data_IF_644055083516
#
_entry.id   IF_644055083516
#
_cell.length_a   1.000
_cell.length_b   1.000
_cell.length_c   1.000
_cell.angle_alpha   90.00
_cell.angle_beta   90.00
_cell.angle_gamma   90.00
#
_symmetry.space_group_name_H-M   'P 1'
#
loop_
_entity.id
_entity.type
_entity.pdbx_description
1 polymer ?
#
# COMPACT_ATOMS: atom_id res chain seq x y z
N UNK A 1 3.03 34.07 -28.70
CA UNK A 1 3.46 32.90 -27.44
C UNK A 1 4.70 33.40 -26.97
N UNK A 2 5.26 32.98 -26.16
CA UNK A 2 6.76 33.15 -25.34
C UNK A 2 7.69 31.98 -25.93
N UNK A 3 8.69 32.45 -26.53
CA UNK A 3 9.58 31.65 -27.49
C UNK A 3 10.36 30.35 -26.67
N UNK A 4 10.73 29.22 -27.12
CA UNK A 4 10.96 28.24 -26.81
C UNK A 4 10.22 27.38 -26.24
N UNK A 5 8.73 27.36 -26.33
CA UNK A 5 7.65 26.50 -25.59
C UNK A 5 7.36 25.65 -27.35
N UNK A 6 8.03 24.22 -27.29
CA UNK A 6 7.19 23.03 -28.34
C UNK A 6 6.01 22.42 -27.68
N UNK A 7 5.34 22.20 -28.55
CA UNK A 7 4.20 21.63 -28.37
C UNK A 7 4.03 20.24 -29.25
N UNK A 8 4.55 18.91 -28.65
CA UNK A 8 3.67 17.84 -29.46
C UNK A 8 2.43 16.96 -29.10
N UNK A 9 1.95 16.20 -29.93
CA UNK A 9 0.73 15.42 -29.77
C UNK A 9 0.53 14.91 -28.49
N UNK A 10 1.53 13.81 -28.50
CA UNK A 10 1.98 13.37 -26.99
C UNK A 10 2.40 13.98 -25.74
N UNK A 11 3.16 14.76 -26.21
CA UNK A 11 3.59 15.81 -24.86
C UNK A 11 2.28 16.57 -24.07
N UNK A 12 1.33 17.31 -25.14
CA UNK A 12 0.65 17.96 -24.46
C UNK A 12 -0.59 17.60 -23.48
N UNK A 13 -0.80 16.31 -24.13
CA UNK A 13 -1.71 14.83 -23.79
C UNK A 13 -1.09 14.67 -22.10
N UNK A 14 -0.11 14.96 -22.17
CA UNK A 14 0.57 13.85 -20.72
C UNK A 14 0.66 15.27 -19.88
N UNK A 15 0.87 16.77 -20.34
CA UNK A 15 1.45 17.05 -19.45
C UNK A 15 -0.42 18.17 -19.08
N UNK A 16 -1.30 17.64 -19.89
CA UNK A 16 -3.05 18.14 -19.63
C UNK A 16 -3.46 17.25 -18.32
N UNK A 17 -3.15 16.03 -18.26
CA UNK A 17 -3.15 14.96 -16.93
C UNK A 17 -2.74 15.06 -15.88
N UNK A 18 -1.38 16.08 -16.13
CA UNK A 18 -0.92 16.98 -14.63
C UNK A 18 -1.08 17.87 -14.28
N UNK A 19 -1.82 18.24 -14.85
CA UNK A 19 -2.18 19.98 -14.78
C UNK A 19 -4.00 19.65 -14.25
N UNK A 20 -4.68 18.34 -14.67
CA UNK A 20 -5.93 18.46 -14.34
C UNK A 20 -6.20 18.03 -13.32
N UNK A 21 -4.84 17.01 -12.12
CA UNK A 21 -4.70 16.13 -11.24
C UNK A 21 -4.71 17.10 -10.61
N UNK A 22 -3.85 18.29 -10.69
CA UNK A 22 -3.24 19.38 -10.00
C UNK A 22 -4.61 20.34 -9.70
N UNK A 23 -5.18 20.90 -10.70
CA UNK A 23 -6.61 21.47 -10.38
C UNK A 23 -7.61 20.56 -10.02
N UNK A 24 -7.74 18.95 -9.71
CA UNK A 24 -8.47 18.26 -9.07
C UNK A 24 -8.36 18.74 -7.46
N UNK A 25 -6.74 18.64 -7.08
CA UNK A 25 -6.15 18.48 -5.62
C UNK A 25 -6.36 20.40 -4.66
N UNK A 26 -6.28 20.73 -6.00
CA UNK A 26 -6.85 22.58 -5.62
C UNK A 26 -7.94 22.90 -5.44
N UNK A 27 -8.87 22.36 -6.08
CA UNK A 27 -10.53 22.24 -5.93
C UNK A 27 -10.78 21.45 -4.71
N UNK A 28 -9.97 20.47 -4.45
CA UNK A 28 -10.26 19.54 -3.42
C UNK A 28 -10.01 20.29 -1.99
N UNK A 29 -11.94 20.33 -0.83
CA UNK A 29 -11.87 20.81 0.84
C UNK A 29 -12.00 19.45 1.04
N UNK A 30 -11.21 18.92 1.78
CA UNK A 30 -12.15 17.93 2.76
C UNK A 30 -12.97 18.15 3.50
N UNK A 31 -13.87 16.84 3.87
CA UNK A 31 -14.86 17.17 4.53
C UNK A 31 -14.10 16.66 6.10
N UNK A 32 -15.28 17.25 6.75
CA UNK A 32 -15.14 16.34 8.19
C UNK A 32 -15.32 15.03 8.97
N UNK A 33 -14.73 13.86 9.34
CA UNK A 33 -14.86 12.90 9.52
C UNK A 33 -14.44 12.62 10.70
N UNK A 34 -15.10 11.48 12.20
CA UNK A 34 -14.57 10.96 13.33
C UNK A 34 -14.62 9.14 12.67
N UNK A 35 -13.38 8.91 13.51
CA UNK A 35 -12.82 7.53 13.69
C UNK A 35 -13.04 7.38 15.37
N UNK A 36 -13.78 6.70 15.39
CA UNK A 36 -13.97 5.86 17.40
C UNK A 36 -13.04 4.81 17.03
N UNK A 37 -11.72 4.29 18.13
CA UNK A 37 -11.36 3.39 18.23
C UNK A 37 -11.24 2.88 18.84
N UNK A 38 -12.23 1.76 19.66
CA UNK A 38 -11.62 1.04 20.68
C UNK A 38 -10.35 0.17 20.86
N UNK A 39 -9.62 0.20 22.41
CA UNK A 39 -9.04 -1.48 22.46
C UNK A 39 -9.36 -1.85 23.50
N UNK A 40 -9.13 -3.06 23.11
CA UNK A 40 -9.97 -4.31 23.96
C UNK A 40 -8.67 -5.36 23.85
N UNK A 41 -9.14 -6.40 24.94
CA UNK A 41 -8.05 -7.22 25.52
C UNK A 41 -8.87 -8.82 26.09
N UNK A 42 -8.48 -10.05 25.72
CA UNK A 42 -8.74 -10.79 25.69
C UNK A 42 -8.43 -11.46 27.22
N UNK A 43 -7.96 -10.41 28.21
CA UNK A 43 -7.28 -10.78 29.45
C UNK A 43 -7.94 -10.54 29.97
N UNK A 44 -8.92 -10.49 30.98
CA UNK A 44 -10.12 -9.74 31.57
C UNK A 44 -9.23 -8.99 32.96
N UNK A 45 -8.50 -10.11 33.71
CA UNK A 45 -7.76 -9.90 34.98
C UNK A 45 -6.83 -8.53 34.53
N UNK A 46 -6.55 -8.62 33.70
CA UNK A 46 -5.54 -7.30 33.62
C UNK A 46 -5.81 -5.97 32.71
N UNK A 47 -6.92 -5.81 32.85
CA UNK A 47 -7.58 -4.88 32.00
C UNK A 47 -7.56 -3.16 32.09
N UNK A 48 -7.40 -3.19 33.47
CA UNK A 48 -6.72 -1.96 33.93
C UNK A 48 -5.34 -1.43 34.11
N UNK A 49 -4.38 -2.55 34.32
CA UNK A 49 -2.88 -2.07 34.34
C UNK A 49 -2.36 -2.51 32.51
N UNK A 50 -3.22 -3.33 31.76
CA UNK A 50 -2.79 -3.22 30.12
C UNK A 50 -3.04 -1.77 29.73
N UNK A 51 -4.26 -1.29 30.01
CA UNK A 51 -4.45 -0.02 29.84
C UNK A 51 -4.22 1.04 30.26
N UNK A 52 -3.49 0.92 31.23
CA UNK A 52 -2.38 2.14 31.89
C UNK A 52 -1.34 1.62 30.84
N UNK A 53 -0.37 0.73 30.94
CA UNK A 53 0.67 0.59 30.21
C UNK A 53 0.89 0.85 28.31
N UNK A 54 -0.61 0.69 27.80
CA UNK A 54 -1.02 0.76 26.82
C UNK A 54 -0.91 2.46 26.85
N UNK A 55 -1.11 3.11 27.38
CA UNK A 55 -1.39 4.40 27.79
C UNK A 55 0.17 5.24 27.98
N UNK A 56 0.40 4.90 28.81
CA UNK A 56 2.08 5.43 29.12
C UNK A 56 3.03 4.98 27.41
N UNK A 57 2.37 3.89 27.11
CA UNK A 57 3.60 3.37 25.97
C UNK A 57 3.35 4.54 24.65
N UNK A 58 1.87 4.50 24.42
CA UNK A 58 1.43 6.08 23.59
C UNK A 58 2.09 7.37 23.59
N UNK A 59 2.43 7.41 24.59
CA UNK A 59 2.91 9.15 25.37
C UNK A 59 4.22 9.06 25.43
N UNK A 60 5.24 7.70 25.51
CA UNK A 60 6.73 7.50 25.24
C UNK A 60 7.05 7.64 23.74
N UNK A 61 7.82 8.79 23.92
CA UNK A 61 8.16 9.09 22.55
C UNK A 61 9.61 8.22 21.80
N UNK A 62 9.68 8.05 21.12
CA UNK A 62 10.76 7.39 20.22
C UNK A 62 11.81 8.39 20.05
N UNK A 63 11.79 9.42 20.77
CA UNK A 63 13.09 10.45 21.24
C UNK A 63 14.00 9.52 21.85
N UNK A 64 13.27 9.11 23.17
CA UNK A 64 14.43 8.35 23.64
C UNK A 64 15.05 7.17 23.45
N UNK A 65 14.63 6.74 22.30
CA UNK A 65 15.10 5.11 21.98
C UNK A 65 16.31 5.53 20.32
N UNK A 66 16.16 6.52 19.33
CA UNK A 66 17.19 6.76 18.36
C UNK A 66 16.99 8.36 17.73
N UNK A 67 17.19 9.67 19.06
CA UNK A 67 17.83 10.35 18.14
C UNK A 67 16.60 11.09 16.86
N UNK A 68 15.12 10.63 16.75
CA UNK A 68 14.24 10.91 15.58
C UNK A 68 13.20 11.48 16.32
N UNK A 69 13.35 13.34 15.89
CA UNK A 69 11.47 13.61 15.89
C UNK A 69 10.71 12.46 15.57
N UNK A 70 9.60 12.03 16.45
CA UNK A 70 8.49 11.35 15.92
C UNK A 70 7.04 11.99 15.50
N UNK A 71 6.81 11.49 14.45
CA UNK A 71 5.32 11.78 14.38
C UNK A 71 4.32 10.77 14.68
N UNK A 72 4.99 10.12 16.18
CA UNK A 72 4.16 9.01 17.28
C UNK A 72 4.68 7.35 16.21
N UNK A 73 4.07 6.67 17.12
CA UNK A 73 4.23 4.79 17.05
C UNK A 73 3.74 5.13 15.09
N UNK A 74 4.23 3.79 14.88
CA UNK A 74 3.64 3.55 13.49
C UNK A 74 2.32 2.51 13.65
N UNK A 75 1.62 2.39 12.50
CA UNK A 75 0.60 1.14 13.02
C UNK A 75 1.40 -0.03 13.10
N UNK A 76 2.25 -0.82 12.25
CA UNK A 76 2.61 -1.56 12.38
C UNK A 76 3.11 -1.80 13.89
N UNK A 77 4.15 -0.81 14.56
CA UNK A 77 3.89 -1.26 16.03
C UNK A 77 3.22 -1.13 17.12
N UNK A 78 2.32 -0.45 16.90
CA UNK A 78 0.72 -0.71 17.79
C UNK A 78 0.49 -1.84 17.94
N UNK A 79 0.26 -2.48 16.48
CA UNK A 79 -0.20 -3.54 16.34
C UNK A 79 0.18 -4.67 16.18
N UNK A 80 1.53 -4.57 16.52
CA UNK A 80 2.55 -5.71 17.39
C UNK A 80 2.31 -5.65 18.87
N UNK A 81 2.78 -4.35 19.62
CA UNK A 81 2.36 -4.61 20.66
C UNK A 81 1.26 -4.58 21.50
N UNK A 82 0.21 -4.35 20.67
CA UNK A 82 -1.50 -5.31 20.88
C UNK A 82 -1.30 -6.47 21.00
N UNK A 83 -0.65 -7.63 19.54
CA UNK A 83 -1.19 -8.81 19.73
C UNK A 83 -0.09 -9.36 21.20
N UNK A 84 0.93 -8.57 21.09
CA UNK A 84 2.36 -9.31 22.13
C UNK A 84 1.33 -9.36 23.67
N UNK A 85 0.26 -8.56 23.88
CA UNK A 85 -0.67 -8.27 24.94
C UNK A 85 -2.29 -8.74 25.00
N UNK A 86 -2.48 -9.81 23.84
CA UNK A 86 -3.75 -10.74 23.76
C UNK A 86 -4.46 -9.32 23.35
N UNK A 87 -4.28 -8.59 22.74
CA UNK A 87 -5.00 -6.98 22.93
C UNK A 87 -5.29 -6.75 21.11
N UNK A 88 -6.26 -5.93 21.06
CA UNK A 88 -6.89 -5.64 19.34
C UNK A 88 -7.49 -4.59 19.46
N UNK A 89 -6.96 -3.32 18.53
CA UNK A 89 -7.83 -2.51 17.90
C UNK A 89 -9.14 -2.77 17.12
N UNK A 90 -9.96 -2.18 17.83
CA UNK A 90 -11.29 -2.14 17.12
C UNK A 90 -11.94 -0.54 16.44
N UNK A 91 -12.71 -0.52 15.15
CA UNK A 91 -13.45 0.92 14.77
C UNK A 91 -14.56 0.52 14.73
N UNK A 92 -15.61 1.54 16.06
CA UNK A 92 -17.05 1.56 15.91
C UNK A 92 -17.53 2.04 14.53
N UNK A 93 -18.01 0.81 14.14
CA UNK A 93 -18.51 0.81 12.17
C UNK A 93 -20.48 1.13 12.07
N UNK A 94 -21.16 0.79 13.29
CA UNK A 94 -22.18 0.60 13.60
C UNK A 94 -22.81 0.67 15.11
N UNK A 95 -24.06 1.29 15.17
CA UNK A 95 -24.83 1.41 16.53
C UNK A 95 -26.17 1.37 16.19
N UNK A 96 -26.96 0.08 17.09
CA UNK A 96 -28.55 0.00 16.92
C UNK A 96 -28.87 -0.30 15.50
N UNK A 97 -27.72 -0.70 14.70
CA UNK A 97 -28.24 -1.43 13.52
C UNK A 97 -28.04 -0.39 12.00
N UNK A 98 -27.50 0.87 12.48
CA UNK A 98 -26.89 1.95 11.88
C UNK A 98 -25.90 2.07 11.48
N UNK A 99 -25.05 2.46 10.54
CA UNK A 99 -23.92 2.77 10.02
C UNK A 99 -23.09 3.87 10.92
N UNK A 100 -21.98 3.78 11.57
CA UNK A 100 -21.47 5.14 12.46
C UNK A 100 -21.04 6.35 11.40
N UNK A 101 -22.19 6.98 11.20
CA UNK A 101 -21.44 8.58 10.34
C UNK A 101 -21.81 9.55 10.77
N UNK A 102 -21.43 10.20 11.78
CA UNK A 102 -21.61 11.54 12.47
C UNK A 102 -20.65 12.47 12.07
N UNK A 103 -22.01 13.21 12.33
CA UNK A 103 -21.89 14.82 11.66
C UNK A 103 -20.25 15.76 12.11
N UNK A 104 -20.52 15.74 13.66
CA UNK A 104 -20.17 16.47 14.50
C UNK A 104 -19.20 15.87 15.47
N UNK A 105 -18.79 16.74 16.28
CA UNK A 105 -18.29 16.25 17.96
C UNK A 105 -19.00 15.35 18.73
N UNK A 106 -20.15 16.45 18.74
CA UNK A 106 -21.04 15.94 19.64
C UNK A 106 -21.68 14.59 19.36
N UNK A 107 -22.18 14.57 18.17
CA UNK A 107 -22.68 13.46 17.74
C UNK A 107 -21.96 11.86 17.97
N UNK A 108 -20.56 12.14 17.84
CA UNK A 108 -19.52 11.22 18.49
C UNK A 108 -19.29 10.75 20.02
N UNK A 109 -19.69 11.98 20.43
CA UNK A 109 -19.60 12.39 22.48
C UNK A 109 -20.85 11.51 23.43
N UNK A 110 -22.20 12.12 22.59
CA UNK A 110 -23.49 11.47 22.71
C UNK A 110 -23.57 9.56 22.56
N UNK A 111 -22.74 9.44 21.50
CA UNK A 111 -22.39 8.22 20.72
C UNK A 111 -21.49 7.29 21.75
N UNK A 112 -20.76 7.64 22.35
CA UNK A 112 -19.60 7.03 22.77
C UNK A 112 -19.88 7.04 24.55
N UNK A 113 -20.32 7.98 24.86
CA UNK A 113 -20.62 7.97 26.15
C UNK A 113 -21.81 6.72 26.64
N UNK A 114 -22.75 6.04 25.62
CA UNK A 114 -23.45 4.56 25.91
C UNK A 114 -22.70 3.56 26.24
N UNK A 115 -21.48 3.97 26.00
CA UNK A 115 -20.27 2.68 26.24
C UNK A 115 -19.73 2.92 27.51
N UNK A 116 -19.86 4.34 27.93
CA UNK A 116 -19.38 4.19 29.64
C UNK A 116 -17.86 5.20 28.72
N UNK A 117 -17.95 5.51 28.07
CA UNK A 117 -16.63 6.33 27.74
C UNK A 117 -16.43 7.65 28.74
N UNK A 118 -15.40 8.10 29.21
CA UNK A 118 -15.21 9.27 29.58
C UNK A 118 -14.21 9.80 29.10
N UNK A 119 -13.92 10.97 28.93
CA UNK A 119 -13.36 11.63 28.26
C UNK A 119 -11.94 12.57 29.30
N UNK A 120 -10.57 11.97 28.86
CA UNK A 120 -9.81 12.29 29.63
C UNK A 120 -9.09 13.16 29.22
N UNK A 121 -8.90 13.56 27.98
CA UNK A 121 -8.19 14.88 27.44
C UNK A 121 -8.51 14.60 25.36
N UNK A 122 -8.80 15.99 25.84
CA UNK A 122 -9.02 16.73 24.20
C UNK A 122 -7.67 17.49 23.72
N UNK A 123 -7.11 16.99 22.63
CA UNK A 123 -5.85 17.44 21.96
C UNK A 123 -6.44 17.75 20.78
N UNK A 124 -6.42 19.28 20.45
CA UNK A 124 -6.00 19.88 18.76
C UNK A 124 -4.99 20.79 18.42
N UNK A 125 -5.21 20.62 17.35
CA UNK A 125 -3.57 20.99 16.13
C UNK A 125 -4.03 21.30 15.11
N UNK A 126 -3.63 22.45 15.02
CA UNK A 126 -3.81 23.05 13.94
C UNK A 126 -2.58 23.11 12.50
N UNK A 127 -3.51 23.08 11.42
CA UNK A 127 -2.64 22.64 10.51
C UNK A 127 -2.89 23.96 9.44
N UNK A 128 -2.53 25.27 9.25
CA UNK A 128 -2.51 26.49 8.70
C UNK A 128 -2.20 25.76 7.20
N UNK A 129 -1.71 24.98 6.78
CA UNK A 129 -1.57 24.13 5.30
C UNK A 129 -2.62 24.13 4.99
N UNK A 130 -3.43 23.31 5.60
CA UNK A 130 -4.89 22.80 5.34
C UNK A 130 -5.95 22.97 4.55
N UNK A 131 -6.43 22.86 4.03
CA UNK A 131 -8.13 23.31 3.10
C UNK A 131 -8.91 23.26 4.32
N UNK A 132 -10.42 24.11 4.58
CA UNK A 132 -11.45 23.82 5.09
C UNK A 132 -11.40 23.01 6.52
N UNK A 133 -12.24 22.27 7.19
CA UNK A 133 -12.26 21.83 8.17
C UNK A 133 -10.83 20.62 8.56
N UNK A 134 -9.97 20.72 7.86
CA UNK A 134 -8.82 20.07 8.00
C UNK A 134 -7.45 20.97 8.44
N UNK A 135 -7.91 21.93 8.40
CA UNK A 135 -7.15 22.75 9.44
C UNK A 135 -7.25 22.81 10.88
N UNK A 136 -7.94 22.37 11.46
CA UNK A 136 -8.32 21.73 12.65
C UNK A 136 -8.28 20.12 12.90
N UNK A 137 -7.49 19.30 13.65
CA UNK A 137 -7.41 18.35 13.80
C UNK A 137 -7.79 18.21 15.40
N UNK A 138 -8.83 17.41 15.47
CA UNK A 138 -9.25 17.27 17.19
C UNK A 138 -8.64 15.65 17.58
N UNK A 139 -8.22 15.76 18.55
CA UNK A 139 -7.80 14.15 18.86
C UNK A 139 -8.92 14.03 20.73
N UNK A 140 -9.73 13.46 20.90
CA UNK A 140 -10.07 13.04 22.35
C UNK A 140 -9.90 11.49 22.40
N UNK A 141 -9.43 11.30 23.37
CA UNK A 141 -8.89 10.32 24.23
C UNK A 141 -9.86 10.46 25.91
N UNK A 142 -9.70 8.90 26.12
CA UNK A 142 -10.56 8.53 27.11
C UNK A 142 -10.10 7.39 27.25
N UNK A 143 -10.88 6.87 28.81
CA UNK A 143 -11.29 5.72 29.14
C UNK A 143 -12.25 5.15 29.23
N UNK A 144 -13.39 4.02 29.70
CA UNK A 144 -14.31 3.01 29.68
C UNK A 144 -14.14 2.96 31.63
N UNK A 145 -15.56 3.53 31.77
CA UNK A 145 -15.95 3.52 33.52
C UNK A 145 -17.51 2.16 32.65
N UNK A 146 -17.91 2.08 34.04
CA UNK A 146 -19.20 1.33 33.94
C UNK A 146 -19.57 1.28 32.79
N UNK A 147 -18.97 0.16 31.87
CA UNK A 147 -19.03 0.18 30.16
C UNK A 147 -19.96 -1.10 30.35
N UNK A 148 -20.61 -1.03 29.10
CA UNK A 148 -21.43 -2.72 28.76
C UNK A 148 -19.99 -3.75 28.75
N UNK A 149 -20.20 -5.22 28.94
CA UNK A 149 -19.19 -6.29 28.76
C UNK A 149 -19.29 -6.33 27.23
N UNK A 150 -18.28 -6.34 26.74
CA UNK A 150 -18.16 -6.46 25.36
C UNK A 150 -18.02 -8.04 24.60
N UNK A 151 -18.59 -8.25 23.56
CA UNK A 151 -18.82 -9.63 23.02
C UNK A 151 -18.19 -9.53 21.65
N UNK A 152 -17.97 -10.73 20.79
CA UNK A 152 -17.80 -11.26 19.94
C UNK A 152 -18.51 -11.22 19.22
N UNK A 153 -19.30 -10.53 18.62
CA UNK A 153 -20.40 -11.66 17.77
C UNK A 153 -20.06 -12.22 16.94
N UNK A 154 -19.32 -12.19 16.06
CA UNK A 154 -18.52 -12.95 14.63
C UNK A 154 -17.27 -13.18 14.41
N UNK A 155 -16.85 -13.94 13.55
CA UNK A 155 -15.33 -14.53 13.57
C UNK A 155 -15.57 -14.91 12.16
N UNK A 156 -15.05 -14.44 11.18
CA UNK A 156 -15.20 -14.81 9.69
C UNK A 156 -14.15 -14.69 9.36
N UNK A 157 -13.49 -15.91 8.54
CA UNK A 157 -12.13 -16.51 8.05
C UNK A 157 -12.51 -16.64 6.94
N UNK A 158 -11.78 -15.71 5.38
CA UNK A 158 -11.77 -15.81 4.38
C UNK A 158 -10.62 -16.06 3.78
N UNK A 159 -10.29 -17.67 3.16
CA UNK A 159 -9.39 -18.00 2.40
C UNK A 159 -8.97 -17.23 1.25
N UNK A 160 -8.23 -16.77 0.63
CA UNK A 160 -7.66 -15.83 -0.18
C UNK A 160 -6.50 -16.67 -1.33
N UNK A 161 -7.15 -15.89 -2.55
CA UNK A 161 -6.08 -16.86 -3.58
C UNK A 161 -5.86 -15.85 -3.77
N UNK A 162 -3.96 -15.34 -4.34
CA UNK A 162 -3.83 -14.36 -5.33
C UNK A 162 -3.43 -14.95 -6.72
N UNK A 163 -3.48 -14.67 -7.81
CA UNK A 163 -2.46 -14.69 -8.64
C UNK A 163 -1.27 -14.48 -9.15
N UNK A 164 -0.34 -15.27 -9.67
CA UNK A 164 0.96 -14.11 -10.44
C UNK A 164 0.17 -13.11 -11.40
N UNK A 165 1.71 -12.30 -11.40
CA UNK A 165 1.51 -11.60 -12.33
C UNK A 165 2.00 -11.60 -13.59
N UNK A 166 1.44 -10.95 -14.36
CA UNK A 166 2.31 -11.57 -15.87
C UNK A 166 3.28 -11.23 -16.62
N UNK A 167 3.69 -12.23 -17.22
CA UNK A 167 5.26 -11.20 -17.53
C UNK A 167 5.69 -9.74 -17.85
N UNK A 168 6.73 -9.34 -17.75
CA UNK A 168 6.76 -7.67 -18.39
C UNK A 168 6.90 -7.34 -19.72
N UNK A 169 6.18 -6.15 -19.65
CA UNK A 169 5.81 -5.86 -20.88
C UNK A 169 6.37 -4.21 -20.85
N UNK A 170 6.89 -3.46 -21.20
CA UNK A 170 7.63 -2.24 -21.48
C UNK A 170 6.53 -1.00 -20.31
N UNK A 171 5.65 -0.83 -20.45
CA UNK A 171 5.21 -0.08 -19.17
C UNK A 171 4.67 -0.59 -17.46
N UNK A 172 4.42 -2.41 -17.84
CA UNK A 172 4.49 -2.43 -16.65
C UNK A 172 6.30 -2.98 -15.78
N UNK A 173 7.55 -3.04 -16.55
CA UNK A 173 8.67 -2.65 -16.22
C UNK A 173 8.88 -1.57 -15.66
N UNK A 174 8.52 -0.61 -16.50
CA UNK A 174 8.93 0.68 -15.86
C UNK A 174 7.89 1.12 -14.48
N UNK A 175 7.02 0.67 -14.37
CA UNK A 175 5.95 1.00 -13.22
C UNK A 175 6.75 0.17 -12.40
N UNK A 176 7.47 -0.86 -12.31
CA UNK A 176 7.57 -2.16 -11.49
C UNK A 176 8.76 -1.30 -10.85
N UNK A 177 9.98 -0.54 -12.10
CA UNK A 177 11.12 -0.05 -11.39
C UNK A 177 10.98 1.10 -10.82
N UNK A 178 10.24 2.17 -11.11
CA UNK A 178 9.73 3.45 -10.51
C UNK A 178 9.40 2.79 -9.05
N UNK A 179 8.53 1.55 -8.71
CA UNK A 179 8.03 1.53 -7.89
C UNK A 179 8.70 0.69 -6.60
N UNK A 180 9.94 0.07 -7.16
CA UNK A 180 11.01 -1.08 -6.12
C UNK A 180 11.70 -0.44 -6.00
N UNK A 181 12.28 -0.09 -7.08
CA UNK A 181 14.02 0.58 -7.35
C UNK A 181 14.06 2.37 -7.46
N UNK A 182 12.79 2.84 -7.40
CA UNK A 182 13.24 4.46 -7.49
C UNK A 182 13.25 4.63 -9.20
N UNK A 183 13.55 3.83 -10.42
CA UNK A 183 14.46 4.33 -11.28
C UNK A 183 13.10 5.72 -12.37
N UNK A 184 13.93 6.39 -12.82
CA UNK A 184 12.79 7.56 -13.38
C UNK A 184 12.81 6.12 -14.79
N UNK A 185 11.79 6.54 -15.88
CA UNK A 185 11.50 5.49 -16.96
C UNK A 185 12.71 5.56 -17.72
N UNK A 186 13.20 6.95 -18.07
CA UNK A 186 14.20 7.04 -19.21
C UNK A 186 15.31 6.04 -18.55
N UNK A 187 15.64 5.65 -17.26
CA UNK A 187 17.18 4.96 -16.80
C UNK A 187 16.89 3.58 -17.15
N UNK A 188 15.32 3.27 -16.32
CA UNK A 188 15.14 1.85 -16.88
C UNK A 188 15.19 1.52 -18.03
N UNK A 189 15.19 2.60 -19.01
CA UNK A 189 14.87 1.88 -20.50
C UNK A 189 16.33 2.17 -21.15
N UNK A 190 17.25 3.26 -20.75
CA UNK A 190 19.03 3.05 -21.07
C UNK A 190 19.40 1.72 -20.62
N UNK A 191 19.18 1.27 -19.05
CA UNK A 191 19.57 -0.18 -18.67
C UNK A 191 19.11 -1.73 -19.30
N UNK A 192 17.50 -1.44 -20.24
CA UNK A 192 17.25 -2.39 -20.21
C UNK A 192 17.63 -2.76 -21.82
N UNK A 193 17.99 -1.57 -22.46
CA UNK A 193 18.57 -1.38 -23.86
C UNK A 193 20.39 -1.72 -23.56
N UNK A 194 20.67 -1.60 -22.45
CA UNK A 194 22.69 -2.28 -22.48
C UNK A 194 21.77 -3.89 -22.04
N UNK A 195 21.01 -4.31 -21.34
CA UNK A 195 20.66 -5.59 -20.80
C UNK A 195 20.33 -6.37 -22.28
N UNK A 196 19.87 -5.43 -23.49
CA UNK A 196 19.47 -6.43 -24.52
C UNK A 196 20.64 -6.65 -25.55
N UNK A 197 20.99 -5.51 -25.53
CA UNK A 197 22.02 -5.05 -26.85
C UNK A 197 23.98 -5.92 -26.01
N UNK A 198 23.95 -5.98 -24.50
CA UNK A 198 24.93 -6.78 -24.44
C UNK A 198 25.48 -6.26 -22.78
N UNK A 199 25.83 -6.76 -21.70
CA UNK A 199 26.90 -6.03 -21.44
C UNK A 199 28.07 -7.01 -21.13
N UNK A 200 29.34 -6.65 -20.77
CA UNK A 200 30.20 -7.69 -20.29
C UNK A 200 30.26 -8.64 -18.90
N UNK A 201 30.14 -9.32 -19.43
CA UNK A 201 29.89 -10.44 -17.95
C UNK A 201 31.04 -11.43 -17.77
N UNK A 202 31.61 -11.75 -16.64
CA UNK A 202 33.34 -12.30 -16.46
C UNK A 202 32.82 -13.67 -16.72
N UNK A 203 34.14 -14.13 -17.62
CA UNK A 203 34.23 -15.62 -18.02
C UNK A 203 32.88 -15.71 -19.37
N UNK A 204 31.70 -15.04 -19.69
CA UNK A 204 31.36 -14.50 -20.96
C UNK A 204 30.98 -13.87 -22.05
N UNK A 205 32.25 -12.85 -22.00
CA UNK A 205 31.91 -11.88 -22.94
C UNK A 205 30.83 -11.08 -22.69
N UNK A 206 30.86 -10.25 -24.09
CA UNK A 206 29.48 -9.60 -24.08
C UNK A 206 27.59 -10.21 -24.34
N UNK A 207 27.29 -10.75 -23.95
CA UNK A 207 25.75 -10.91 -23.66
C UNK A 207 24.72 -10.41 -23.24
N UNK A 208 23.49 -10.39 -24.10
CA UNK A 208 22.48 -9.93 -24.13
C UNK A 208 21.26 -10.64 -22.87
N UNK A 209 21.11 -9.72 -21.86
CA UNK A 209 20.49 -10.98 -20.58
C UNK A 209 19.35 -11.06 -20.79
N UNK A 210 18.44 -9.96 -21.70
CA UNK A 210 16.95 -9.36 -22.19
C UNK A 210 16.44 -9.81 -23.00
N UNK A 211 15.19 -10.03 -23.62
CA UNK A 211 14.54 -10.28 -24.59
C UNK A 211 14.47 -8.20 -24.90
N UNK A 212 13.75 -8.11 -26.14
CA UNK A 212 13.62 -6.95 -26.49
C UNK A 212 11.97 -6.18 -25.81
N UNK A 213 13.43 -5.17 -24.74
CA UNK A 213 12.18 -4.51 -24.17
C UNK A 213 11.63 -3.18 -24.86
N UNK A 214 10.84 -3.30 -25.64
CA UNK A 214 9.89 -2.30 -26.59
C UNK A 214 8.86 -3.18 -26.58
N UNK A 215 8.08 -3.85 -26.01
CA UNK A 215 7.26 -4.78 -26.10
C UNK A 215 5.59 -4.49 -25.35
N UNK A 216 4.81 -5.20 -26.19
CA UNK A 216 3.53 -4.72 -25.25
C UNK A 216 2.66 -5.78 -25.25
N UNK A 217 3.67 -7.56 -25.61
CA UNK A 217 3.26 -8.66 -25.32
C UNK A 217 3.60 -9.36 -24.11
N UNK A 218 2.89 -9.96 -23.76
CA UNK A 218 3.10 -11.01 -22.37
C UNK A 218 2.84 -12.17 -22.74
N UNK A 219 3.20 -12.51 -24.07
CA UNK A 219 3.78 -13.45 -24.63
C UNK A 219 4.93 -14.70 -23.99
N UNK A 220 5.13 -15.57 -24.04
CA UNK A 220 6.34 -16.71 -23.30
C UNK A 220 6.45 -17.38 -24.25
N UNK A 221 7.47 -17.34 -25.28
CA UNK A 221 7.58 -18.64 -25.83
C UNK A 221 7.54 -19.73 -24.87
N UNK A 222 7.29 -21.19 -25.84
CA UNK A 222 7.40 -22.86 -25.43
C UNK A 222 8.92 -22.94 -24.37
N UNK A 223 9.80 -22.32 -24.98
CA UNK A 223 10.99 -22.80 -24.69
C UNK A 223 11.50 -21.88 -22.86
N UNK A 224 11.12 -20.39 -22.97
CA UNK A 224 10.78 -19.53 -21.90
C UNK A 224 10.10 -20.20 -20.86
N UNK A 225 8.43 -20.97 -21.20
CA UNK A 225 7.50 -21.49 -20.36
C UNK A 225 8.93 -22.58 -19.62
N UNK A 226 9.27 -23.67 -20.34
CA UNK A 226 9.83 -24.64 -19.71
C UNK A 226 10.97 -24.54 -19.19
N UNK A 227 11.98 -23.33 -19.59
CA UNK A 227 12.54 -23.01 -18.69
C UNK A 227 12.45 -22.34 -17.42
N UNK A 228 11.08 -21.62 -17.03
CA UNK A 228 10.72 -20.69 -16.19
C UNK A 228 9.96 -21.84 -15.25
N UNK A 229 9.56 -22.88 -15.46
CA UNK A 229 8.76 -24.35 -15.19
C UNK A 229 10.19 -25.14 -14.30
N UNK A 230 11.31 -25.30 -14.97
CA UNK A 230 12.70 -26.06 -14.57
C UNK A 230 13.32 -25.61 -13.65
N UNK A 231 12.84 -23.93 -13.33
CA UNK A 231 13.65 -23.42 -12.47
C UNK A 231 12.77 -23.42 -11.52
N UNK A 232 11.19 -22.95 -11.48
CA UNK A 232 11.07 -23.06 -10.71
C UNK A 232 10.53 -24.48 -9.70
N UNK A 233 10.82 -25.45 -10.17
CA UNK A 233 10.84 -26.83 -9.50
C UNK A 233 11.93 -27.53 -8.80
N UNK A 234 13.11 -26.55 -9.37
CA UNK A 234 14.57 -27.08 -8.96
C UNK A 234 14.72 -26.45 -8.02
N UNK A 235 14.38 -24.87 -7.65
CA UNK A 235 14.83 -23.67 -6.77
C UNK A 235 13.66 -24.02 -6.18
N UNK A 236 12.64 -23.56 -6.06
CA UNK A 236 11.42 -23.79 -4.50
C UNK A 236 10.41 -25.66 -4.99
N UNK A 237 10.56 -26.35 -5.28
CA UNK A 237 10.41 -27.19 -5.49
C UNK A 237 8.79 -27.42 -6.21
N UNK A 238 7.66 -28.48 -6.46
CA UNK A 238 6.80 -28.77 -6.92
C UNK A 238 5.95 -28.60 -6.64
N UNK A 239 5.70 -28.00 -4.98
CA UNK A 239 4.36 -27.12 -4.29
C UNK A 239 3.99 -25.83 -4.88
N UNK A 240 5.62 -25.36 -5.49
CA UNK A 240 5.37 -24.23 -6.15
C UNK A 240 5.38 -23.83 -7.87
N UNK A 241 4.98 -24.89 -8.32
CA UNK A 241 4.84 -25.31 -9.53
C UNK A 241 3.52 -25.34 -10.03
N UNK A 242 2.96 -24.52 -10.67
CA UNK A 242 1.95 -24.68 -11.03
C UNK A 242 1.46 -26.10 -11.69
N UNK A 243 -0.01 -26.78 -11.77
CA UNK A 243 0.04 -27.98 -12.39
C UNK A 243 0.18 -27.76 -14.11
N UNK A 244 0.21 -26.98 -14.88
CA UNK A 244 -0.34 -26.44 -15.89
C UNK A 244 0.42 -24.89 -16.09
N UNK A 245 1.01 -24.46 -17.22
CA UNK A 245 2.11 -23.50 -17.84
C UNK A 245 0.87 -22.29 -18.12
N UNK A 246 1.43 -21.30 -17.02
CA UNK A 246 0.09 -20.25 -16.79
C UNK A 246 0.34 -18.97 -18.61
N UNK A 247 -0.95 -18.87 -19.03
CA UNK A 247 -0.75 -17.98 -20.40
C UNK A 247 -1.88 -16.83 -19.94
N UNK A 248 -0.93 -15.77 -20.28
CA UNK A 248 -1.48 -14.02 -20.22
C UNK A 248 -1.62 -13.82 -21.65
N UNK A 249 -3.01 -13.06 -21.46
CA UNK A 249 -3.24 -12.79 -22.62
C UNK A 249 -2.66 -11.19 -22.86
N UNK A 250 -2.42 -10.80 -24.11
CA UNK A 250 -1.88 -9.30 -24.15
C UNK A 250 -3.54 -8.67 -24.10
N UNK A 251 -3.02 -7.29 -23.48
CA UNK A 251 -4.09 -6.24 -23.46
C UNK A 251 -4.55 -5.87 -24.41
N UNK A 252 -3.85 -5.65 -25.56
CA UNK A 252 -3.93 -4.40 -27.08
C UNK A 252 -3.85 -5.95 -28.05
N UNK A 253 -5.22 -6.02 -28.83
CA UNK A 253 -5.42 -6.98 -29.69
C UNK A 253 -4.69 -6.71 -31.10
N UNK A 254 -4.39 -5.14 -31.09
CA UNK A 254 -3.63 -5.09 -32.66
C UNK A 254 -2.10 -4.79 -32.27
N UNK A 255 -1.89 -5.34 -31.04
CA UNK A 255 -0.06 -6.70 -30.24
C UNK A 255 0.24 -7.33 -31.80
N UNK A 256 1.65 -6.93 -32.08
CA UNK A 256 2.13 -7.95 -33.28
C UNK A 256 2.09 -8.92 -32.61
N UNK A 257 1.63 -10.05 -32.76
CA UNK A 257 1.66 -11.82 -32.19
C UNK A 257 3.53 -12.04 -31.82
N UNK A 258 4.62 -11.36 -32.89
CA UNK A 258 5.61 -11.70 -33.16
C UNK A 258 6.44 -11.48 -31.92
N UNK A 259 5.92 -10.54 -31.22
CA UNK A 259 6.74 -9.90 -30.14
C UNK A 259 6.46 -10.79 -28.65
N UNK A 260 7.95 -11.33 -27.84
CA UNK A 260 7.80 -11.92 -26.81
C UNK A 260 8.02 -10.75 -25.71
N UNK A 261 7.21 -11.58 -24.58
CA UNK A 261 7.30 -10.54 -23.05
C UNK A 261 8.85 -10.32 -22.83
N UNK A 262 9.27 -9.25 -21.98
CA UNK A 262 10.69 -9.20 -21.30
C UNK A 262 11.16 -10.13 -20.35
N UNK A 263 11.89 -10.71 -20.25
CA UNK A 263 12.01 -12.05 -20.01
C UNK A 263 13.79 -12.27 -19.54
N UNK A 264 14.01 -13.51 -18.84
CA UNK A 264 16.17 -13.64 -19.30
C UNK A 264 16.04 -14.36 -19.97
N UNK A 265 17.18 -14.20 -20.74
CA UNK A 265 17.97 -15.04 -21.77
C UNK A 265 19.07 -15.58 -21.06
N UNK A 266 18.68 -16.78 -20.92
CA UNK A 266 19.82 -17.68 -20.48
C UNK A 266 20.46 -18.59 -21.95
N UNK A 267 21.17 -17.69 -22.64
CA UNK A 267 22.30 -19.12 -23.42
C UNK A 267 22.80 -19.97 -22.32
N UNK A 268 22.95 -21.31 -22.78
CA UNK A 268 22.62 -22.33 -22.24
C UNK A 268 24.61 -22.61 -21.99
#
# INVERSE_FOLDING_TARGET
VAGGLSAGRVQSVAVRLVVEREREIDAFIPDEHWKVIGYFTTDLEDVTALGEQWRKWLTETPEKRKGRKSNGWKVREKNAWLAEHNSLAAELIEIDGRKFEPKDIEAVLVSVKRTGFQLDERIETQNPKAKGPAQRIIRLRGHLTNGPAWRVKSIQTKRMKSRPYAPFITSTLQQTAANQLGFPAQFTMRTAQDLYEGVSVDGMGSVGLITYMRTDSTHLSGEAINMARKYISSNFGDMYLPSKANFFSSSNKAAQEAHEAIQGRIQA
#
